data_IF_310200941833
#
_entry.id   IF_310200941833
#
_cell.length_a   1.000
_cell.length_b   1.000
_cell.length_c   1.000
_cell.angle_alpha   90.00
_cell.angle_beta   90.00
_cell.angle_gamma   90.00
#
_symmetry.space_group_name_H-M   'P 1'
#
loop_
_entity.id
_entity.type
_entity.pdbx_description
1 polymer ?
#
# COMPACT_ATOMS: atom_id res chain seq x y z
N UNK A 1 -15.23 -8.29 -3.59
CA UNK A 1 -13.59 -8.50 -3.00
C UNK A 1 -12.74 -9.46 -2.98
N UNK A 2 -11.41 -9.40 -3.34
CA UNK A 2 -9.98 -10.24 -3.36
C UNK A 2 -9.81 -11.09 -2.38
N UNK A 3 -9.79 -10.04 -1.33
CA UNK A 3 -9.50 -10.19 0.01
C UNK A 3 -10.58 -11.37 0.52
N UNK A 4 -12.05 -10.81 0.34
CA UNK A 4 -12.87 -11.91 0.65
C UNK A 4 -13.00 -13.27 0.48
N UNK A 5 -12.67 -13.27 -1.13
CA UNK A 5 -12.67 -14.67 -1.78
C UNK A 5 -11.53 -15.10 -1.45
N UNK A 6 -10.62 -14.68 -0.55
CA UNK A 6 -9.19 -15.77 -0.36
C UNK A 6 -8.67 -15.30 0.91
N UNK A 7 -9.48 -15.83 1.91
CA UNK A 7 -9.13 -15.64 3.20
C UNK A 7 -7.86 -15.68 3.80
N UNK A 8 -7.10 -16.78 3.09
CA UNK A 8 -5.50 -16.89 3.75
C UNK A 8 -4.64 -15.97 2.70
N UNK A 9 -5.26 -15.10 2.11
CA UNK A 9 -3.89 -14.20 1.72
C UNK A 9 -4.17 -13.12 2.48
N UNK A 10 -3.19 -11.87 2.23
CA UNK A 10 -3.33 -10.49 2.74
C UNK A 10 -3.57 -9.83 1.54
N UNK A 11 -4.71 -8.95 1.33
CA UNK A 11 -4.64 -8.06 0.08
C UNK A 11 -5.36 -7.27 0.33
N UNK A 12 -4.38 -6.02 0.35
CA UNK A 12 -4.93 -4.23 0.53
C UNK A 12 -4.02 -4.03 -0.54
N UNK A 13 -4.91 -2.74 -0.75
CA UNK A 13 -4.29 -1.40 -1.18
C UNK A 13 -3.39 -0.66 -0.68
N UNK A 14 -2.47 0.02 -1.36
CA UNK A 14 -1.01 0.85 -0.73
C UNK A 14 -1.03 2.06 -2.11
N UNK A 15 -1.23 2.92 -1.51
CA UNK A 15 -1.17 4.45 -2.47
C UNK A 15 0.77 4.27 -1.83
N UNK A 16 1.40 5.14 -2.89
CA UNK A 16 2.92 5.24 -2.39
C UNK A 16 3.21 6.52 -2.15
N UNK A 17 2.01 7.11 -2.27
CA UNK A 17 2.48 8.88 -1.98
C UNK A 17 2.70 9.28 -3.75
N UNK A 18 2.71 10.39 -3.56
CA UNK A 18 3.08 11.25 -4.93
C UNK A 18 4.98 11.36 -5.17
N UNK A 19 5.41 9.77 -5.98
CA UNK A 19 6.46 9.46 -6.20
C UNK A 19 6.99 10.42 -7.64
N UNK A 20 8.82 10.63 -7.29
CA UNK A 20 9.27 11.02 -8.39
C UNK A 20 9.04 9.85 -10.01
N UNK A 21 8.77 9.75 -10.45
CA UNK A 21 8.91 8.92 -11.35
C UNK A 21 8.73 9.05 -12.64
N UNK A 22 8.84 8.42 -14.02
CA UNK A 22 8.40 8.51 -15.34
C UNK A 22 6.65 9.04 -15.70
N UNK A 23 6.26 8.43 -14.68
CA UNK A 23 4.62 8.50 -14.86
C UNK A 23 4.29 9.48 -14.36
N UNK A 24 5.12 10.75 -13.05
CA UNK A 24 4.53 12.03 -12.76
C UNK A 24 5.78 12.63 -13.30
N UNK A 25 6.34 12.49 -14.50
CA UNK A 25 7.46 13.28 -15.41
C UNK A 25 8.69 14.13 -14.17
N UNK A 26 8.76 12.71 -13.32
CA UNK A 26 9.79 13.29 -11.57
C UNK A 26 8.96 14.48 -10.71
N UNK A 27 7.41 15.10 -11.42
CA UNK A 27 7.12 16.10 -10.73
C UNK A 27 6.53 15.82 -8.78
N UNK A 28 6.86 14.60 -8.46
CA UNK A 28 7.20 13.96 -7.57
C UNK A 28 6.70 14.44 -6.33
N UNK A 29 6.49 14.49 -5.05
CA UNK A 29 7.26 15.00 -3.52
C UNK A 29 8.17 14.10 -3.20
N UNK A 30 7.88 12.63 -3.50
CA UNK A 30 8.71 11.52 -2.77
C UNK A 30 9.88 11.62 -3.90
N UNK A 31 10.92 10.64 -3.25
CA UNK A 31 11.98 10.14 -4.04
C UNK A 31 11.32 8.56 -3.88
N UNK A 32 11.46 8.46 -5.16
CA UNK A 32 11.36 6.91 -5.12
C UNK A 32 11.54 5.46 -3.98
N UNK A 33 12.70 5.47 -3.55
CA UNK A 33 12.80 4.77 -2.39
C UNK A 33 11.39 5.26 -1.28
N UNK A 34 11.01 6.32 -1.20
CA UNK A 34 10.53 6.73 -0.05
C UNK A 34 9.41 6.52 -0.21
N UNK A 35 8.40 6.30 -1.71
CA UNK A 35 7.40 5.75 -2.06
C UNK A 35 7.29 4.60 -1.94
N UNK A 36 8.66 3.42 -2.34
CA UNK A 36 8.57 1.76 -1.93
C UNK A 36 8.39 1.90 -0.57
N UNK A 37 9.27 2.31 0.36
CA UNK A 37 9.12 2.17 1.56
C UNK A 37 7.84 1.99 2.56
N UNK A 38 6.81 3.09 2.13
CA UNK A 38 5.51 2.92 2.16
C UNK A 38 4.61 1.70 2.03
N UNK A 39 4.74 1.22 0.25
CA UNK A 39 4.46 -0.20 -0.31
C UNK A 39 4.87 -1.47 0.39
N UNK A 40 6.43 -1.36 0.66
CA UNK A 40 7.24 -2.30 1.71
C UNK A 40 6.72 -2.52 2.79
N UNK A 41 6.34 -0.98 3.67
CA UNK A 41 5.36 -1.62 4.84
C UNK A 41 3.97 -2.24 5.55
N UNK A 42 3.71 -2.36 4.26
CA UNK A 42 2.36 -2.55 3.98
C UNK A 42 2.70 -4.12 3.12
N UNK A 43 3.27 -4.83 2.86
CA UNK A 43 3.58 -5.90 2.49
C UNK A 43 4.34 -6.93 3.18
N UNK A 44 5.02 -6.28 4.56
CA UNK A 44 5.80 -6.80 5.60
C UNK A 44 4.81 -6.85 6.57
N UNK A 45 3.53 -6.55 6.48
CA UNK A 45 2.64 -6.58 7.71
C UNK A 45 2.43 -7.95 8.43
N UNK A 46 2.23 -8.20 9.91
CA UNK A 46 2.81 -9.27 10.16
C UNK A 46 1.75 -10.73 9.95
N UNK A 47 2.06 -12.02 9.99
CA UNK A 47 1.03 -13.12 9.30
C UNK A 47 -0.42 -13.09 10.40
N UNK A 48 -1.65 -12.89 9.71
CA UNK A 48 -2.85 -12.24 10.42
C UNK A 48 -3.19 -11.26 10.81
N UNK A 49 -2.44 -10.33 9.99
CA UNK A 49 -2.59 -8.80 9.76
C UNK A 49 -3.73 -8.37 8.61
N UNK A 50 -4.05 -7.29 8.28
CA UNK A 50 -5.20 -6.72 8.16
C UNK A 50 -5.33 -7.24 6.79
N UNK A 51 -6.59 -7.41 5.78
CA UNK A 51 -7.21 -7.80 4.65
C UNK A 51 -7.94 -6.67 4.11
N UNK A 52 -8.13 -6.50 3.30
CA UNK A 52 -9.13 -5.84 2.37
C UNK A 52 -9.01 -4.44 3.09
N UNK A 53 -7.89 -3.84 3.11
CA UNK A 53 -7.93 -2.43 3.77
C UNK A 53 -6.97 -1.81 2.44
N UNK A 54 -7.22 -0.09 2.51
CA UNK A 54 -6.40 0.91 2.28
C UNK A 54 -5.42 1.71 3.12
N UNK A 55 -4.12 1.66 2.25
CA UNK A 55 -2.88 2.20 3.29
C UNK A 55 -2.50 3.57 2.10
N UNK A 56 -2.19 4.53 3.00
CA UNK A 56 -1.43 5.62 2.94
C UNK A 56 -0.55 5.84 3.47
N UNK A 57 0.93 6.11 2.81
CA UNK A 57 2.12 6.77 3.86
C UNK A 57 2.27 5.38 5.02
N UNK A 58 1.91 4.43 4.61
CA UNK A 58 2.04 2.92 5.45
C UNK A 58 1.34 2.66 6.81
N UNK A 59 -0.07 3.64 6.71
CA UNK A 59 -0.90 3.69 7.60
C UNK A 59 -2.16 3.13 7.21
N UNK A 60 -3.08 2.43 7.99
CA UNK A 60 -4.20 2.09 7.54
C UNK A 60 -5.35 3.30 7.61
N UNK A 61 -5.74 3.51 6.91
CA UNK A 61 -6.82 4.91 6.45
C UNK A 61 -8.31 4.08 6.41
N UNK A 62 -8.53 3.20 6.12
CA UNK A 62 -10.03 2.27 5.39
C UNK A 62 -9.92 0.84 5.63
N UNK A 63 -11.28 0.52 5.91
CA UNK A 63 -11.12 -0.99 5.77
C UNK A 63 -12.14 -1.03 4.63
N UNK A 64 -12.69 -2.30 3.82
CA UNK A 64 -13.65 -2.36 2.79
C UNK A 64 -14.23 -3.86 3.67
N UNK A 65 -13.53 -4.62 4.42
CA UNK A 65 -14.11 -5.76 4.79
C UNK A 65 -15.39 -5.25 6.10
#
# INVERSE_FOLDING_TARGET
>A
MLAAKQPALRVNCAHPGYVKTDITLHSGLLAPEEGASNVVKVALLPDGGVTGAFFEEGNELASFV
#
